data_IF_588090656955
#
_entry.id   IF_588090656955
#
_cell.length_a   1.000
_cell.length_b   1.000
_cell.length_c   1.000
_cell.angle_alpha   90.00
_cell.angle_beta   90.00
_cell.angle_gamma   90.00
#
_symmetry.space_group_name_H-M   'P 1'
#
loop_
_entity.id
_entity.type
_entity.pdbx_description
1 polymer ?
#
# COMPACT_ATOMS: atom_id res chain seq x y z
N UNK A 1 3.77 -0.21 -24.95
CA UNK A 1 3.15 0.61 -23.79
C UNK A 1 4.02 1.17 -22.86
N UNK A 2 4.01 2.23 -22.24
CA UNK A 2 4.96 2.95 -21.11
C UNK A 2 3.87 2.63 -19.65
N UNK A 3 4.63 2.48 -18.70
CA UNK A 3 4.06 2.58 -17.43
C UNK A 3 5.14 3.70 -16.33
N UNK A 4 4.68 4.38 -15.54
CA UNK A 4 5.30 5.46 -14.94
C UNK A 4 5.13 4.97 -13.33
N UNK A 5 5.61 4.56 -12.69
CA UNK A 5 5.82 3.80 -10.98
C UNK A 5 5.80 4.96 -9.99
N UNK A 6 5.06 5.71 -9.51
CA UNK A 6 5.36 6.51 -7.94
C UNK A 6 5.65 5.88 -6.65
N UNK A 7 7.53 5.06 -6.54
CA UNK A 7 7.68 4.25 -5.27
C UNK A 7 7.37 5.29 -4.11
N UNK A 8 6.03 4.92 -2.96
CA UNK A 8 6.38 5.98 -1.39
C UNK A 8 6.98 5.05 -0.81
N UNK A 9 8.74 6.10 -0.20
CA UNK A 9 9.62 4.69 0.23
C UNK A 9 10.47 4.08 -0.89
N UNK A 10 11.07 2.63 -0.03
CA UNK A 10 12.35 2.32 -0.90
C UNK A 10 11.52 1.11 -1.46
N UNK A 11 11.06 0.87 -2.98
CA UNK A 11 10.54 -0.12 -3.19
C UNK A 11 11.73 -1.09 -4.26
N UNK A 12 12.14 -2.01 -3.96
CA UNK A 12 12.61 -2.68 -5.03
C UNK A 12 12.51 -3.13 -6.12
N UNK A 13 13.16 -3.30 -7.12
CA UNK A 13 13.21 -3.99 -8.43
C UNK A 13 12.15 -4.87 -9.32
N UNK A 14 13.00 -5.73 -8.02
CA UNK A 14 12.36 -7.60 -8.08
C UNK A 14 11.13 -7.86 -7.66
N UNK A 15 10.72 -6.72 -6.67
CA UNK A 15 9.22 -6.44 -6.30
C UNK A 15 7.98 -5.84 -8.30
N UNK A 16 8.51 -5.39 -8.81
CA UNK A 16 7.82 -4.96 -9.94
C UNK A 16 8.54 -5.50 -11.37
N UNK A 17 9.68 -7.06 -11.13
CA UNK A 17 9.76 -7.46 -12.55
C UNK A 17 8.94 -7.93 -12.98
N UNK A 18 7.55 -8.31 -13.06
CA UNK A 18 6.32 -8.89 -13.28
C UNK A 18 5.48 -7.88 -14.26
N UNK A 19 6.00 -6.80 -13.98
CA UNK A 19 5.76 -5.49 -15.00
C UNK A 19 6.15 -5.09 -16.30
N UNK A 20 7.83 -5.26 -15.68
CA UNK A 20 8.79 -5.25 -17.08
C UNK A 20 8.59 -6.24 -18.10
N UNK A 21 7.64 -7.42 -17.66
CA UNK A 21 7.64 -8.46 -18.95
C UNK A 21 6.36 -8.28 -20.11
N UNK A 22 5.76 -6.92 -19.26
CA UNK A 22 4.34 -6.76 -19.98
C UNK A 22 4.04 -4.89 -20.60
N UNK A 23 5.20 -4.54 -20.09
CA UNK A 23 5.53 -2.88 -20.19
C UNK A 23 6.58 -2.50 -20.80
N UNK A 24 6.65 -2.14 -22.51
CA UNK A 24 8.19 -2.04 -22.77
C UNK A 24 8.96 -0.81 -22.28
N UNK A 25 8.20 0.11 -21.20
CA UNK A 25 9.10 0.77 -20.82
C UNK A 25 8.65 0.67 -19.22
N UNK A 26 8.92 0.84 -17.83
CA UNK A 26 9.11 1.05 -16.81
C UNK A 26 10.02 1.39 -16.27
N UNK A 27 9.27 3.06 -15.68
CA UNK A 27 10.14 4.05 -14.84
C UNK A 27 9.58 3.91 -13.21
N UNK A 28 10.77 4.40 -12.87
CA UNK A 28 10.04 4.45 -11.31
C UNK A 28 10.83 5.61 -10.96
N UNK A 29 10.24 6.65 -9.78
CA UNK A 29 9.91 8.21 -9.36
C UNK A 29 9.62 7.26 -7.78
N UNK A 30 10.85 7.73 -7.01
CA UNK A 30 11.05 7.21 -5.99
C UNK A 30 10.54 8.52 -5.04
N UNK A 31 9.68 8.32 -4.35
CA UNK A 31 9.30 9.89 -3.32
C UNK A 31 9.86 9.29 -1.84
N UNK A 32 10.50 10.11 -1.37
CA UNK A 32 10.93 10.52 0.24
C UNK A 32 9.51 11.06 1.26
N UNK A 33 8.57 9.96 0.95
CA UNK A 33 7.57 9.94 1.83
C UNK A 33 7.23 8.72 2.40
N UNK A 34 6.86 8.98 3.69
CA UNK A 34 6.75 7.91 4.83
C UNK A 34 5.68 6.50 4.04
N UNK A 35 5.40 5.79 3.62
CA UNK A 35 4.82 4.80 3.21
C UNK A 35 3.54 4.62 3.73
N UNK A 36 3.32 4.70 4.98
CA UNK A 36 1.91 4.83 5.93
C UNK A 36 1.20 6.47 5.83
N UNK A 37 1.49 7.34 5.36
CA UNK A 37 1.45 8.24 5.02
C UNK A 37 0.24 8.81 4.34
N UNK A 38 -1.13 9.44 4.44
CA UNK A 38 -2.04 10.11 3.29
C UNK A 38 -0.99 10.57 2.44
N UNK A 39 -1.31 10.62 1.45
CA UNK A 39 -0.86 10.88 0.11
C UNK A 39 -1.26 12.40 -0.03
N UNK A 40 -2.23 12.56 0.82
CA UNK A 40 -3.03 13.95 0.95
C UNK A 40 -2.50 14.98 1.65
N UNK A 41 -2.35 14.55 2.73
CA UNK A 41 -0.55 15.11 2.80
C UNK A 41 0.64 15.38 2.52
N UNK A 42 1.36 14.92 1.31
CA UNK A 42 2.13 15.32 1.12
C UNK A 42 2.16 15.34 -0.50
N UNK A 43 0.71 16.16 -0.98
CA UNK A 43 0.22 16.51 -2.20
C UNK A 43 0.84 17.33 -3.08
N UNK A 44 2.33 18.25 -2.78
CA UNK A 44 3.10 18.99 -3.32
C UNK A 44 4.01 18.26 -3.84
N UNK A 45 4.42 16.89 -2.77
CA UNK A 45 5.76 16.23 -3.77
C UNK A 45 4.94 15.41 -4.47
N UNK A 46 3.59 14.69 -4.55
CA UNK A 46 3.44 14.04 -5.02
C UNK A 46 2.77 14.31 -6.68
N UNK A 47 2.24 16.01 -6.58
CA UNK A 47 1.99 16.49 -7.61
C UNK A 47 2.78 16.65 -8.98
N UNK A 48 3.84 16.38 -8.10
CA UNK A 48 5.81 17.02 -8.65
C UNK A 48 5.78 15.89 -9.47
N UNK A 49 6.21 14.64 -8.90
CA UNK A 49 5.93 13.50 -9.38
C UNK A 49 5.24 12.91 -10.57
N UNK A 50 4.05 13.30 -10.27
CA UNK A 50 2.69 13.07 -11.48
C UNK A 50 3.40 13.78 -13.07
N UNK A 51 3.35 15.13 -12.29
CA UNK A 51 4.62 16.18 -13.40
C UNK A 51 6.28 15.70 -14.33
N UNK A 52 6.44 14.38 -13.62
CA UNK A 52 7.58 14.41 -13.93
C UNK A 52 7.73 13.09 -14.54
N UNK A 53 6.83 12.41 -14.12
CA UNK A 53 6.28 11.37 -14.91
C UNK A 53 6.26 11.13 -16.60
N UNK A 54 7.27 10.36 -17.08
CA UNK A 54 6.91 10.24 -19.19
C UNK A 54 5.95 9.35 -19.27
N UNK A 55 5.12 8.30 -18.85
CA UNK A 55 4.33 7.67 -19.14
C UNK A 55 2.97 8.62 -18.66
N UNK A 56 1.87 8.10 -19.81
CA UNK A 56 0.32 8.79 -19.29
C UNK A 56 -0.20 7.65 -18.59
N UNK A 57 0.27 6.32 -18.07
CA UNK A 57 -0.52 5.45 -17.07
C UNK A 57 0.34 5.55 -16.09
N UNK A 58 0.12 5.55 -14.67
CA UNK A 58 0.54 5.94 -13.72
C UNK A 58 -0.02 4.90 -12.35
N UNK A 59 0.76 4.46 -11.45
CA UNK A 59 1.11 3.35 -10.43
C UNK A 59 1.73 3.62 -9.35
N UNK A 60 0.85 3.82 -8.22
CA UNK A 60 1.22 3.76 -7.17
C UNK A 60 1.61 2.93 -6.03
N UNK A 61 2.90 2.71 -5.62
CA UNK A 61 3.12 1.27 -4.98
C UNK A 61 3.85 2.01 -3.75
N UNK A 62 3.98 0.90 -2.61
CA UNK A 62 4.34 2.13 -1.61
C UNK A 62 5.33 0.86 -1.24
N UNK A 63 6.32 1.10 -0.28
CA UNK A 63 7.22 0.17 0.48
C UNK A 63 7.09 -1.10 1.08
N UNK A 64 7.43 -2.53 -0.07
CA UNK A 64 7.26 -3.55 0.52
C UNK A 64 5.76 -4.29 0.29
N UNK A 65 5.39 -3.25 -0.99
CA UNK A 65 4.62 -4.18 -2.40
C UNK A 65 5.04 -4.31 -3.09
N UNK A 66 4.68 -5.97 -3.38
CA UNK A 66 4.65 -6.80 -4.81
C UNK A 66 3.57 -6.33 -5.55
N UNK A 67 4.29 -6.50 -7.03
CA UNK A 67 3.26 -6.61 -8.07
C UNK A 67 3.51 -8.13 -8.42
N UNK A 68 2.14 -8.93 -8.22
CA UNK A 68 2.51 -10.37 -8.90
C UNK A 68 2.01 -10.48 -10.31
N UNK A 69 2.20 -11.80 -11.04
CA UNK A 69 2.04 -11.63 -12.63
C UNK A 69 0.40 -11.44 -12.69
N UNK A 70 -0.26 -12.11 -11.58
CA UNK A 70 -1.75 -11.59 -12.20
C UNK A 70 -2.39 -10.24 -12.06
N UNK A 71 -1.62 -9.60 -11.23
CA UNK A 71 -2.19 -8.07 -11.27
C UNK A 71 -1.45 -7.19 -12.58
N UNK A 72 -0.18 -7.39 -12.66
CA UNK A 72 0.82 -7.26 -13.68
C UNK A 72 0.18 -7.35 -15.20
N UNK A 73 -0.79 -8.54 -15.15
CA UNK A 73 -1.15 -8.65 -16.62
C UNK A 73 -3.01 -7.84 -16.44
N UNK A 74 -3.36 -7.77 -15.46
CA UNK A 74 -4.83 -7.19 -15.12
C UNK A 74 -4.25 -5.27 -15.36
N UNK A 75 -3.57 -5.24 -15.08
CA UNK A 75 -2.88 -3.53 -15.10
C UNK A 75 -3.00 -3.61 -16.62
N UNK A 76 -2.42 -4.54 -16.93
CA UNK A 76 -1.49 -4.01 -19.09
C UNK A 76 -3.14 -4.36 -19.35
N UNK A 77 -3.77 -5.10 -19.45
CA UNK A 77 -5.29 -4.98 -19.88
C UNK A 77 -6.13 -3.86 -19.66
N UNK A 78 -6.31 -3.34 -18.45
CA UNK A 78 -6.61 -2.50 -17.94
C UNK A 78 -6.50 -0.66 -18.94
N UNK A 79 -5.37 -1.36 -18.96
CA UNK A 79 -3.86 -0.07 -19.51
C UNK A 79 -4.38 0.19 -21.38
N UNK A 80 -4.73 -0.95 -21.56
CA UNK A 80 -4.83 -0.87 -23.00
C UNK A 80 -5.93 -1.43 -23.36
N UNK A 81 -7.05 -1.64 -22.89
CA UNK A 81 -8.45 -1.28 -22.95
C UNK A 81 -9.45 0.06 -23.20
N UNK A 82 -8.58 0.29 -21.55
CA UNK A 82 -8.99 2.20 -21.56
C UNK A 82 -10.90 2.61 -21.17
N UNK A 83 -11.07 1.54 -20.40
CA UNK A 83 -12.74 1.37 -19.99
C UNK A 83 -12.73 2.31 -18.86
N UNK A 84 -11.33 2.37 -18.13
CA UNK A 84 -12.25 3.39 -16.83
C UNK A 84 -10.61 4.65 -17.11
N UNK A 85 -10.90 5.50 -16.22
CA UNK A 85 -9.73 6.53 -16.17
C UNK A 85 -8.85 6.27 -14.69
N UNK A 86 -9.65 5.89 -13.99
CA UNK A 86 -8.80 5.20 -12.56
C UNK A 86 -9.29 3.58 -12.14
N UNK A 87 -7.94 3.48 -11.16
CA UNK A 87 -8.44 1.76 -10.58
C UNK A 87 -8.65 1.76 -8.97
N UNK A 88 -9.00 1.38 -8.75
CA UNK A 88 -8.56 1.05 -7.17
C UNK A 88 -8.02 -0.23 -6.91
N UNK A 89 -7.05 -0.55 -6.28
CA UNK A 89 -6.00 -1.79 -5.69
C UNK A 89 -6.15 -2.18 -4.37
N UNK A 90 -6.41 -2.85 -3.69
CA UNK A 90 -6.36 -3.17 -2.24
C UNK A 90 -4.71 -3.68 -2.24
N UNK A 91 -4.31 -3.49 -0.96
CA UNK A 91 -3.28 -3.83 -0.37
C UNK A 91 -3.83 -5.41 0.43
N UNK A 92 -2.87 -6.26 0.31
CA UNK A 92 -3.38 -7.77 1.03
C UNK A 92 -2.36 -7.99 1.83
N UNK A 93 -1.70 -7.14 3.02
CA UNK A 93 -0.87 -7.53 3.89
C UNK A 93 -0.44 -9.43 3.95
N UNK A 94 0.37 -9.68 4.08
CA UNK A 94 0.78 -11.17 4.50
C UNK A 94 1.85 -10.99 5.37
N UNK A 95 1.57 -11.92 6.82
CA UNK A 95 2.38 -11.93 7.90
C UNK A 95 2.50 -13.88 7.96
N UNK A 96 4.15 -13.97 7.95
CA UNK A 96 4.27 -15.39 8.30
C UNK A 96 3.75 -16.16 7.22
N UNK A 97 3.61 -15.84 5.89
CA UNK A 97 3.50 -16.34 4.64
C UNK A 97 1.91 -16.57 4.29
N UNK A 98 1.09 -15.93 5.25
CA UNK A 98 -0.65 -16.13 5.44
C UNK A 98 -1.15 -15.05 5.23
N UNK A 99 -1.97 -14.69 4.44
CA UNK A 99 -3.00 -13.26 4.48
C UNK A 99 -3.30 -12.60 5.71
N UNK A 100 -3.13 -11.52 5.76
CA UNK A 100 -3.72 -10.60 7.02
C UNK A 100 -5.12 -10.09 6.25
N UNK A 101 -6.15 -10.48 7.44
CA UNK A 101 -7.57 -10.08 7.15
C UNK A 101 -8.18 -8.82 7.61
N UNK A 102 -7.19 -8.20 7.87
CA UNK A 102 -7.16 -6.36 8.50
C UNK A 102 -8.05 -5.48 7.54
N UNK A 103 -8.80 -4.80 7.61
CA UNK A 103 -9.52 -3.53 6.77
C UNK A 103 -10.27 -4.06 5.27
N UNK A 104 -11.36 -4.00 5.72
CA UNK A 104 -12.16 -4.40 4.63
C UNK A 104 -12.54 -3.75 3.25
N UNK A 105 -11.15 -2.93 3.02
CA UNK A 105 -11.48 -1.62 2.73
C UNK A 105 -11.63 -2.06 0.77
N UNK A 106 -11.80 -1.12 0.69
CA UNK A 106 -12.20 -1.71 -1.23
C UNK A 106 -10.98 -0.87 -2.21
N UNK A 107 -9.99 -0.83 -1.32
CA UNK A 107 -8.71 -0.08 -1.61
C UNK A 107 -8.93 1.20 -2.04
N UNK A 108 -7.39 1.87 -2.50
CA UNK A 108 -7.40 3.22 -2.86
C UNK A 108 -7.21 3.02 -4.16
N UNK A 109 -7.52 3.94 -5.35
CA UNK A 109 -7.01 4.73 -6.69
C UNK A 109 -5.80 4.80 -6.30
N UNK A 110 -4.83 3.83 -7.30
CA UNK A 110 -3.94 3.72 -7.30
C UNK A 110 -3.09 3.58 -8.65
N UNK A 111 -3.93 2.80 -9.80
CA UNK A 111 -3.83 2.97 -11.08
C UNK A 111 -4.39 3.83 -12.12
N UNK A 112 -3.87 4.61 -12.68
CA UNK A 112 -4.99 5.98 -13.27
C UNK A 112 -3.92 6.85 -14.31
N UNK A 113 -4.92 7.54 -15.25
CA UNK A 113 -4.20 7.87 -16.13
C UNK A 113 -4.53 9.64 -15.81
N UNK A 114 -2.74 9.56 -16.06
CA UNK A 114 -2.56 10.86 -16.00
C UNK A 114 -3.33 12.43 -16.13
N UNK A 115 -3.92 12.41 -17.62
CA UNK A 115 -4.77 13.62 -17.83
C UNK A 115 -5.81 13.21 -17.21
N UNK A 116 -6.69 12.49 -16.57
CA UNK A 116 -7.91 12.45 -15.17
C UNK A 116 -7.47 12.82 -14.04
N UNK A 117 -5.84 12.99 -13.62
CA UNK A 117 -5.55 13.34 -12.19
C UNK A 117 -6.34 14.28 -12.30
N UNK A 118 -7.12 14.77 -10.79
CA UNK A 118 -7.86 15.94 -10.26
C UNK A 118 -6.30 16.16 -9.10
N UNK A 119 -5.52 17.08 -9.84
CA UNK A 119 -4.60 17.97 -8.54
C UNK A 119 -5.39 18.80 -6.94
N UNK A 120 -6.44 19.08 -7.54
CA UNK A 120 -7.15 19.60 -6.60
C UNK A 120 -8.85 19.71 -6.38
N UNK A 121 -8.45 17.97 -6.06
CA UNK A 121 -10.15 17.48 -6.15
C UNK A 121 -10.15 17.98 -3.96
N UNK A 122 -11.48 19.07 -3.66
CA UNK A 122 -11.86 19.71 -2.61
C UNK A 122 -10.64 19.52 -1.48
N UNK A 123 -9.96 21.19 -1.04
CA UNK A 123 -9.47 21.41 0.01
C UNK A 123 -9.93 20.87 1.45
N UNK A 124 -9.32 19.88 2.04
CA UNK A 124 -9.56 19.28 3.34
C UNK A 124 -10.79 18.17 3.36
N UNK A 125 -10.89 17.51 2.48
CA UNK A 125 -11.75 16.10 2.61
C UNK A 125 -11.32 14.64 2.09
N UNK A 126 -10.22 14.56 1.38
CA UNK A 126 -9.97 13.34 1.06
C UNK A 126 -8.29 12.97 1.59
N UNK A 127 -8.24 11.92 1.88
CA UNK A 127 -7.03 10.81 2.20
C UNK A 127 -6.73 10.20 1.13
N UNK A 128 -7.56 10.18 -0.07
CA UNK A 128 -7.17 9.42 -1.40
C UNK A 128 -7.04 10.27 -2.87
N UNK A 129 -6.20 9.61 -3.92
CA UNK A 129 -5.81 10.29 -4.57
C UNK A 129 -7.01 10.33 -5.69
N UNK A 130 -7.64 11.52 -6.25
CA UNK A 130 -8.86 11.44 -7.25
C UNK A 130 -8.92 11.45 -8.90
N UNK A 131 -9.63 11.11 -9.90
CA UNK A 131 -9.87 10.54 -11.21
C UNK A 131 -11.13 11.14 -11.67
N UNK A 132 -10.87 11.86 -12.77
CA UNK A 132 -12.06 12.64 -13.57
C UNK A 132 -12.78 11.67 -13.91
N UNK A 133 -13.57 10.79 -13.93
CA UNK A 133 -14.15 9.46 -14.58
C UNK A 133 -14.88 8.35 -14.18
N UNK A 134 -14.87 7.05 -14.89
CA UNK A 134 -14.75 6.12 -14.27
C UNK A 134 -13.87 5.72 -13.36
N UNK A 135 -13.84 4.89 -12.01
CA UNK A 135 -12.83 4.10 -11.35
C UNK A 135 -13.82 2.87 -11.33
N UNK A 136 -12.65 1.67 -11.69
CA UNK A 136 -13.12 0.53 -11.31
C UNK A 136 -12.17 -0.23 -10.25
N UNK A 137 -12.65 -1.39 -9.47
CA UNK A 137 -11.81 -2.09 -8.87
C UNK A 137 -10.90 -2.96 -9.25
N UNK A 138 -10.14 -3.30 -9.18
CA UNK A 138 -9.26 -4.19 -9.43
C UNK A 138 -9.41 -5.38 -8.88
N UNK A 139 -9.59 -6.81 -9.32
CA UNK A 139 -9.66 -8.25 -8.73
C UNK A 139 -8.21 -8.40 -8.08
N UNK A 140 -6.99 -8.29 -8.33
CA UNK A 140 -5.82 -8.90 -7.66
C UNK A 140 -5.36 -8.01 -6.87
N UNK A 141 -5.11 -7.62 -5.56
CA UNK A 141 -4.42 -6.98 -4.80
C UNK A 141 -2.71 -6.72 -4.58
N UNK A 142 -2.15 -5.74 -4.45
CA UNK A 142 -0.91 -5.85 -4.01
C UNK A 142 -0.26 -5.93 -3.03
N UNK A 143 0.79 -7.32 -2.94
CA UNK A 143 0.82 -8.35 -1.63
C UNK A 143 1.84 -7.48 -0.70
N UNK A 144 1.68 -7.16 0.17
CA UNK A 144 2.86 -5.98 1.04
C UNK A 144 3.40 -7.36 1.94
N UNK A 145 4.81 -7.76 2.34
CA UNK A 145 4.86 -8.39 3.34
C UNK A 145 5.94 -7.73 4.05
N UNK A 146 5.02 -8.05 5.39
CA UNK A 146 6.12 -7.42 6.64
C UNK A 146 6.99 -7.96 7.21
N UNK A 147 6.78 -9.74 7.52
CA UNK A 147 7.38 -10.39 8.38
C UNK A 147 7.50 -11.67 7.43
N UNK A 148 8.75 -12.55 7.34
CA UNK A 148 8.68 -14.19 6.94
C UNK A 148 8.34 -15.01 7.95
N UNK A 149 8.38 -14.72 9.41
CA UNK A 149 7.93 -15.66 10.44
C UNK A 149 7.81 -14.74 11.58
N UNK A 150 7.22 -15.06 12.35
CA UNK A 150 6.29 -14.69 13.77
C UNK A 150 7.59 -14.52 14.63
N UNK A 151 8.74 -15.14 14.60
CA UNK A 151 10.26 -15.28 15.37
C UNK A 151 10.73 -14.25 14.44
N UNK A 152 11.02 -14.30 13.42
CA UNK A 152 11.86 -12.32 13.23
C UNK A 152 10.46 -11.33 13.59
N UNK A 153 9.44 -11.59 13.82
CA UNK A 153 8.77 -9.96 13.91
C UNK A 153 8.87 -10.24 15.85
N UNK A 154 8.74 -10.92 16.20
CA UNK A 154 9.12 -10.90 17.86
C UNK A 154 10.89 -10.36 18.27
N UNK A 155 11.62 -10.52 17.34
CA UNK A 155 13.20 -10.45 17.30
C UNK A 155 12.97 -8.74 17.00
N UNK A 156 12.21 -8.69 15.95
CA UNK A 156 12.15 -6.92 15.72
C UNK A 156 11.86 -5.70 16.53
N UNK A 157 10.60 -6.40 17.42
CA UNK A 157 9.84 -5.79 18.05
C UNK A 157 10.51 -5.38 19.85
N UNK A 158 11.50 -6.84 19.95
CA UNK A 158 12.62 -6.83 21.33
C UNK A 158 13.01 -5.51 21.08
N UNK A 159 14.07 -5.46 20.02
CA UNK A 159 14.84 -4.32 19.45
C UNK A 159 14.55 -3.42 19.47
N UNK A 160 13.06 -2.43 19.27
CA UNK A 160 13.16 -1.31 18.90
C UNK A 160 11.81 -0.83 19.50
N UNK A 161 11.21 -1.71 20.08
CA UNK A 161 10.44 -1.48 21.68
C UNK A 161 10.39 -1.81 22.88
N UNK A 162 9.52 -0.97 23.89
CA UNK A 162 9.17 -1.46 25.36
C UNK A 162 7.96 -2.27 25.01
N UNK A 163 8.54 -3.19 26.19
CA UNK A 163 7.40 -4.08 26.56
C UNK A 163 6.32 -3.85 27.18
N UNK A 164 4.80 -4.14 26.67
CA UNK A 164 3.90 -3.27 27.51
C UNK A 164 3.56 -4.05 29.13
N UNK A 165 3.05 -3.97 30.32
CA UNK A 165 2.45 -4.64 30.96
C UNK A 165 1.15 -5.53 30.64
N UNK A 166 1.06 -6.80 30.82
CA UNK A 166 0.32 -7.70 30.78
C UNK A 166 -1.13 -7.13 30.60
N UNK A 167 -1.83 -6.34 31.44
CA UNK A 167 -2.73 -5.52 31.27
C UNK A 167 -3.12 -4.69 30.09
N UNK A 168 -2.23 -3.74 29.35
CA UNK A 168 -2.13 -2.99 28.78
C UNK A 168 -2.07 -3.56 27.30
N UNK A 169 -1.76 -5.14 27.24
CA UNK A 169 -1.42 -5.62 26.26
C UNK A 169 -2.83 -6.33 26.01
N UNK A 170 -3.79 -6.56 27.42
CA UNK A 170 -4.85 -7.24 26.76
C UNK A 170 -5.84 -6.71 26.54
N UNK A 171 -6.21 -4.74 26.88
CA UNK A 171 -6.64 -4.29 26.76
C UNK A 171 -6.63 -3.95 24.95
N UNK A 172 -5.31 -3.50 24.71
CA UNK A 172 -4.50 -3.34 23.28
C UNK A 172 -5.54 -4.60 22.16
N UNK A 173 -5.09 -5.56 22.33
CA UNK A 173 -5.33 -6.82 21.99
C UNK A 173 -7.18 -6.98 21.50
N UNK A 174 -7.69 -6.42 22.59
CA UNK A 174 -9.36 -6.72 22.56
C UNK A 174 -9.69 -5.53 21.21
N UNK A 175 -9.28 -4.35 22.00
CA UNK A 175 -9.59 -3.14 21.50
C UNK A 175 -9.15 -3.30 19.78
N UNK A 176 -8.08 -3.82 19.41
CA UNK A 176 -7.74 -4.20 17.83
C UNK A 176 -8.33 -5.26 16.92
N UNK A 177 -8.65 -7.15 17.78
CA UNK A 177 -9.41 -7.77 17.61
C UNK A 177 -10.91 -7.33 17.29
N UNK A 178 -11.22 -6.33 18.60
CA UNK A 178 -12.67 -6.24 18.01
C UNK A 178 -13.00 -4.75 16.73
N UNK A 179 -12.11 -3.56 17.06
CA UNK A 179 -12.29 -2.91 15.91
C UNK A 179 -11.37 -3.32 14.38
N UNK A 180 -10.99 -4.71 14.18
CA UNK A 180 -10.44 -5.11 12.56
C UNK A 180 -12.06 -6.49 12.74
N UNK A 181 -12.78 -7.00 13.16
CA UNK A 181 -13.18 -7.52 13.64
C UNK A 181 -12.82 -8.66 12.64
N UNK A 182 -11.59 -8.85 13.41
CA UNK A 182 -11.02 -10.32 13.12
C UNK A 182 -11.30 -11.44 13.60
N UNK A 183 -11.36 -12.61 12.86
CA UNK A 183 -11.96 -13.68 13.57
C UNK A 183 -10.70 -14.89 13.14
N UNK A 184 -10.04 -14.48 12.17
CA UNK A 184 -9.04 -15.55 11.53
C UNK A 184 -7.43 -15.95 12.58
N UNK A 185 -6.91 -16.98 12.64
CA UNK A 185 -6.35 -17.06 13.60
C UNK A 185 -4.84 -16.59 13.78
N UNK A 186 -4.76 -16.03 12.22
CA UNK A 186 -3.21 -15.92 11.88
C UNK A 186 -3.08 -14.33 12.12
N UNK A 187 -4.59 -13.68 12.02
CA UNK A 187 -4.70 -11.65 12.33
C UNK A 187 -4.58 -11.94 14.06
N UNK A 188 -5.65 -13.27 15.23
CA UNK A 188 -5.39 -12.88 16.27
C UNK A 188 -3.50 -12.77 16.45
N UNK A 189 -3.07 -13.83 16.00
CA UNK A 189 -1.62 -13.71 16.51
C UNK A 189 -0.87 -12.78 16.32
N UNK A 190 -1.14 -11.90 14.99
CA UNK A 190 -0.43 -10.79 14.52
C UNK A 190 -0.90 -9.72 15.65
N UNK A 191 -1.80 -9.46 15.72
CA UNK A 191 -2.45 -8.19 16.83
C UNK A 191 -1.94 -8.52 18.30
N UNK A 192 -1.80 -10.18 18.52
CA UNK A 192 -1.41 -10.52 19.99
C UNK A 192 0.33 -10.14 20.09
N UNK A 193 0.84 -10.27 19.02
CA UNK A 193 2.12 -9.96 19.01
C UNK A 193 2.60 -7.78 19.01
N UNK A 194 1.73 -7.44 17.95
CA UNK A 194 1.43 -5.88 18.39
C UNK A 194 1.13 -5.20 19.67
N UNK A 195 0.30 -5.95 19.99
CA UNK A 195 0.00 -5.54 21.62
C UNK A 195 0.54 -5.91 22.33
N UNK A 196 1.96 -6.62 22.04
CA UNK A 196 2.51 -6.45 23.51
C UNK A 196 3.49 -5.48 23.38
N UNK A 197 3.78 -4.80 22.92
CA UNK A 197 4.76 -3.53 22.75
C UNK A 197 4.79 -2.35 22.15
N UNK A 198 5.27 -1.46 22.92
CA UNK A 198 5.12 0.26 22.42
C UNK A 198 5.92 0.38 21.24
N UNK A 199 5.31 0.14 20.02
CA UNK A 199 5.48 1.06 18.46
C UNK A 199 5.67 2.24 19.42
N UNK A 200 6.59 2.80 19.47
CA UNK A 200 6.93 4.39 19.65
C UNK A 200 6.70 4.58 17.91
N UNK A 201 5.15 5.43 17.58
CA UNK A 201 4.63 6.13 16.82
C UNK A 201 6.23 7.12 16.30
N UNK A 202 6.92 6.46 15.46
CA UNK A 202 8.23 7.28 15.04
C UNK A 202 7.66 8.28 15.18
N UNK A 203 8.27 9.30 15.97
CA UNK A 203 8.21 10.93 15.38
C UNK A 203 9.18 11.08 14.53
N UNK A 204 8.68 11.31 13.34
CA UNK A 204 9.47 11.48 12.37
C UNK A 204 10.54 12.52 12.51
N UNK A 205 12.08 12.25 12.31
CA UNK A 205 13.05 12.90 12.38
C UNK A 205 12.91 13.96 10.73
#
# INVERSE_FOLDING_TARGET
MRLSIIALGHVHAEELQALTTRFEHVEQLVLDIPPRDALSKHRAEFNRAVDAASADWILIVRERETVDDALAQELFDAASAAKARGFRIRALPIYAGKPLHVGADDGEVRFFHRRNYLRHANKGQWDEVTVQGSVVRLAHPLRSVTFATADEHRAHLAERAAPHSALRRTLLFLRYALGTRAHDANTLRYLWIEAAFDVPLRVTQ
#
